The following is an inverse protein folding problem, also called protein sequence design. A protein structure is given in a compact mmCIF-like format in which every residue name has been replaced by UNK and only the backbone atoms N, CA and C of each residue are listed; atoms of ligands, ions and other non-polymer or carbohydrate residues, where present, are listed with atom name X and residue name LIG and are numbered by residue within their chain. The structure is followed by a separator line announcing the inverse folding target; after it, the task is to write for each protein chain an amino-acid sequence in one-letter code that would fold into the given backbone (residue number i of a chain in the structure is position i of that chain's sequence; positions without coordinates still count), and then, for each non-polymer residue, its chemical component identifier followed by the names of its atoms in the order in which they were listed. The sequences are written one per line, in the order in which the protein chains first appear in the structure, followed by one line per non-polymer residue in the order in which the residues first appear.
data_IF_990855135704
#
_entry.id   IF_990855135704
#
_cell.length_a   1.000
_cell.length_b   1.000
_cell.length_c   1.000
_cell.angle_alpha   90.00
_cell.angle_beta   90.00
_cell.angle_gamma   90.00
#
_symmetry.space_group_name_H-M   'P 1'
#
loop_
_entity.id
_entity.type
_entity.pdbx_description
1 polymer ?
#
# COMPACT_ATOMS: atom_id res chain seq x y z
N UNK A 1 3.74 5.41 -47.23
CA UNK A 1 2.37 5.26 -46.29
C UNK A 1 2.93 3.40 -46.44
N UNK A 2 2.62 3.09 -44.98
CA UNK A 2 2.65 2.01 -44.19
C UNK A 2 2.01 0.99 -44.91
N UNK A 3 2.47 -0.18 -44.11
CA UNK A 3 0.90 -1.67 -44.86
C UNK A 3 -0.16 -1.56 -43.62
N UNK A 4 0.01 -1.12 -42.15
CA UNK A 4 -0.82 -0.68 -41.13
C UNK A 4 -1.76 0.12 -42.21
N UNK A 5 -1.11 1.68 -42.54
CA UNK A 5 -1.89 2.27 -43.31
C UNK A 5 -2.97 1.68 -44.50
N UNK A 6 -2.46 1.04 -45.38
CA UNK A 6 -3.13 0.78 -45.93
C UNK A 6 -4.46 -0.47 -45.92
N UNK A 7 -4.41 -1.16 -44.62
CA UNK A 7 -4.59 -1.98 -43.85
C UNK A 7 -5.94 -1.55 -43.45
N UNK A 8 -5.87 -0.34 -42.66
CA UNK A 8 -6.67 0.18 -42.03
C UNK A 8 -8.01 1.34 -43.45
N UNK A 9 -7.41 1.67 -44.56
CA UNK A 9 -8.28 2.16 -45.19
C UNK A 9 -9.42 1.09 -46.25
N UNK A 10 -8.37 -0.18 -46.12
CA UNK A 10 -9.15 -0.88 -46.90
C UNK A 10 -9.92 -1.44 -45.87
N UNK A 11 -10.34 -1.71 -44.75
CA UNK A 11 -11.33 -2.04 -43.55
C UNK A 11 -12.52 -1.55 -43.73
N UNK A 12 -13.58 -2.28 -43.71
CA UNK A 12 -14.97 -1.90 -43.91
C UNK A 12 -15.02 -1.10 -42.37
N UNK A 13 -15.08 0.41 -43.08
CA UNK A 13 -15.86 1.48 -42.28
C UNK A 13 -14.84 2.32 -40.79
N UNK A 14 -15.15 2.75 -40.06
CA UNK A 14 -15.02 3.69 -38.78
C UNK A 14 -15.39 2.24 -37.71
N UNK A 15 -14.29 2.23 -36.90
CA UNK A 15 -15.01 1.18 -35.56
C UNK A 15 -14.67 1.77 -34.25
N UNK A 16 -15.07 0.79 -33.41
CA UNK A 16 -13.96 1.44 -32.17
C UNK A 16 -12.51 1.39 -31.90
N UNK A 17 -11.68 0.88 -32.81
CA UNK A 17 -10.20 0.60 -32.56
C UNK A 17 -10.06 1.75 -33.43
N UNK A 18 -10.93 2.18 -34.46
CA UNK A 18 -10.20 3.19 -35.86
C UNK A 18 -10.92 4.57 -35.84
N UNK A 19 -10.57 5.47 -36.57
CA UNK A 19 -11.74 6.36 -36.65
C UNK A 19 -10.85 7.76 -37.95
N UNK A 20 -11.66 7.92 -38.66
CA UNK A 20 -11.47 8.84 -39.97
C UNK A 20 -11.39 9.95 -39.46
N UNK A 21 -10.55 11.30 -40.07
CA UNK A 21 -10.52 12.71 -39.58
C UNK A 21 -10.42 13.35 -40.83
N UNK A 22 -10.98 13.96 -41.79
CA UNK A 22 -11.22 14.91 -42.53
C UNK A 22 -9.58 15.62 -42.57
N UNK A 23 -9.83 16.60 -41.60
CA UNK A 23 -8.89 17.42 -41.27
C UNK A 23 -8.66 17.79 -39.90
N UNK A 24 -7.46 18.36 -39.66
CA UNK A 24 -6.68 18.15 -38.14
C UNK A 24 -7.88 19.31 -36.90
N UNK A 25 -8.50 19.98 -37.81
CA UNK A 25 -9.88 20.83 -37.09
C UNK A 25 -10.97 19.70 -36.82
N UNK A 26 -11.19 18.82 -36.83
CA UNK A 26 -11.70 17.55 -36.64
C UNK A 26 -11.91 16.97 -35.60
N UNK A 27 -10.37 16.69 -35.06
CA UNK A 27 -9.65 16.55 -34.13
C UNK A 27 -10.04 17.37 -32.60
N UNK A 28 -10.95 16.83 -31.96
CA UNK A 28 -11.46 17.50 -31.00
C UNK A 28 -10.87 16.64 -29.76
N UNK A 29 -10.84 17.28 -28.36
CA UNK A 29 -10.08 16.68 -26.69
C UNK A 29 -10.96 16.22 -26.87
N UNK A 30 -12.82 16.01 -26.80
CA UNK A 30 -13.78 14.74 -26.75
C UNK A 30 -13.54 13.65 -27.65
N UNK A 31 -13.25 13.67 -28.63
CA UNK A 31 -12.16 12.54 -29.58
C UNK A 31 -11.46 11.83 -28.45
N UNK A 32 -10.28 12.57 -28.49
CA UNK A 32 -8.89 11.82 -27.74
C UNK A 32 -9.35 11.26 -26.33
N UNK A 33 -10.09 12.12 -25.78
CA UNK A 33 -10.45 11.37 -24.44
C UNK A 33 -11.60 10.66 -24.41
N UNK A 34 -12.12 10.14 -25.40
CA UNK A 34 -13.22 9.29 -25.85
C UNK A 34 -12.43 7.57 -26.15
N UNK A 35 -11.62 8.19 -26.84
CA UNK A 35 -10.31 7.14 -27.62
C UNK A 35 -9.56 6.65 -26.07
N UNK A 36 -8.77 7.48 -25.81
CA UNK A 36 -8.11 6.82 -24.30
C UNK A 36 -9.00 6.15 -22.97
N UNK A 37 -9.84 6.77 -23.04
CA UNK A 37 -10.95 6.07 -22.07
C UNK A 37 -11.59 4.66 -22.57
N UNK A 38 -11.69 4.93 -23.94
CA UNK A 38 -12.36 3.40 -24.41
C UNK A 38 -11.18 2.26 -24.35
N UNK A 39 -9.57 2.61 -24.44
CA UNK A 39 -8.42 1.88 -24.70
C UNK A 39 -8.10 1.63 -22.38
N UNK A 40 -8.35 2.46 -21.96
CA UNK A 40 -8.62 2.11 -20.66
C UNK A 40 -9.46 1.26 -19.76
N UNK A 41 -10.50 1.25 -20.61
CA UNK A 41 -11.78 0.51 -20.10
C UNK A 41 -11.61 -1.30 -20.21
N UNK A 42 -10.79 -1.74 -20.92
CA UNK A 42 -10.65 -2.73 -21.32
C UNK A 42 -8.96 -3.44 -21.40
N UNK A 43 -7.99 -4.24 -20.62
CA UNK A 43 -6.57 -4.17 -20.21
C UNK A 43 -6.40 -4.78 -21.72
N UNK A 44 -7.34 -5.27 -23.11
CA UNK A 44 -6.83 -6.04 -23.98
C UNK A 44 -6.83 -5.04 -25.57
N UNK A 45 -7.35 -4.19 -24.58
CA UNK A 45 -6.61 -2.82 -26.13
C UNK A 45 -5.31 -2.17 -25.64
N UNK A 46 -4.69 -1.86 -26.47
CA UNK A 46 -3.42 -1.12 -26.44
C UNK A 46 -3.92 0.35 -27.29
N UNK A 47 -4.37 0.78 -27.72
CA UNK A 47 -4.30 1.73 -28.48
C UNK A 47 -6.29 1.93 -29.32
N UNK A 48 -5.92 2.73 -29.80
CA UNK A 48 -6.95 3.58 -30.98
C UNK A 48 -6.03 4.23 -31.82
N UNK A 49 -6.32 4.13 -33.15
CA UNK A 49 -6.21 4.66 -33.81
C UNK A 49 -6.82 5.85 -35.09
N UNK A 50 -6.17 7.16 -34.91
CA UNK A 50 -6.66 8.15 -36.07
C UNK A 50 -6.55 8.24 -37.12
N UNK A 51 -6.80 8.44 -38.29
CA UNK A 51 -6.54 8.76 -39.62
C UNK A 51 -6.61 10.03 -39.97
N UNK A 52 -5.66 10.91 -39.85
CA UNK A 52 -6.11 12.62 -40.13
C UNK A 52 -5.99 12.75 -41.52
N UNK A 53 -6.93 13.51 -41.91
CA UNK A 53 -6.69 13.49 -44.01
C UNK A 53 -7.31 12.12 -44.34
N UNK A 54 -7.94 12.05 -43.99
CA UNK A 54 -8.82 10.88 -44.70
C UNK A 54 -10.27 11.27 -44.35
N UNK A 55 -11.25 10.93 -45.74
CA UNK A 55 -12.65 10.67 -45.75
C UNK A 55 -13.18 9.77 -45.11
N UNK A 56 -14.55 9.30 -45.08
CA UNK A 56 -15.14 8.04 -45.15
C UNK A 56 -16.04 8.65 -46.19
N UNK A 57 -16.04 7.29 -47.49
CA UNK A 57 -16.83 7.36 -48.44
C UNK A 57 -17.48 5.84 -48.78
N UNK A 58 -18.91 5.96 -49.15
CA UNK A 58 -19.43 4.75 -49.52
C UNK A 58 -19.49 4.29 -50.51
N UNK A 59 -19.36 2.83 -51.14
CA UNK A 59 -18.81 2.60 -51.72
C UNK A 59 -20.44 2.37 -52.08
N UNK A 60 -21.46 3.71 -53.02
CA UNK A 60 -22.56 3.30 -53.67
C UNK A 60 -23.33 1.76 -54.07
N UNK A 61 -22.20 1.26 -54.78
CA UNK A 61 -22.77 -0.50 -55.17
C UNK A 61 -22.39 -1.48 -54.01
N UNK A 62 -21.60 -0.99 -53.49
CA UNK A 62 -21.76 -2.22 -52.24
C UNK A 62 -22.47 -1.74 -50.76
N UNK A 63 -22.86 -0.69 -50.63
CA UNK A 63 -23.50 0.14 -49.25
C UNK A 63 -21.91 0.04 -48.04
N UNK A 64 -20.90 -0.19 -48.40
CA UNK A 64 -20.00 0.03 -47.36
C UNK A 64 -18.91 0.92 -47.40
N UNK A 65 -18.82 1.68 -46.31
CA UNK A 65 -17.68 2.69 -46.21
C UNK A 65 -16.29 2.34 -46.15
N UNK A 66 -15.42 3.06 -46.99
CA UNK A 66 -13.70 3.04 -46.49
C UNK A 66 -13.22 4.24 -46.62
N UNK A 67 -12.12 4.47 -46.47
CA UNK A 67 -11.11 5.37 -45.93
C UNK A 67 -10.46 6.32 -47.55
N UNK A 68 -11.08 6.92 -47.78
CA UNK A 68 -9.92 7.55 -48.79
C UNK A 68 -9.27 9.48 -48.20
N UNK A 69 -8.29 8.87 -49.01
CA UNK A 69 -6.84 9.90 -48.58
C UNK A 69 -7.62 11.12 -49.08
N UNK A 70 -7.36 11.98 -48.13
CA UNK A 70 -7.69 13.35 -49.02
C UNK A 70 -6.32 14.43 -48.79
N UNK A 71 -5.28 13.95 -47.78
CA UNK A 71 -4.12 14.62 -47.63
C UNK A 71 -4.25 15.71 -46.61
N UNK A 72 -3.20 16.18 -46.24
CA UNK A 72 -3.52 17.58 -45.33
C UNK A 72 -2.14 18.59 -45.86
N UNK A 73 -2.81 19.76 -45.87
CA UNK A 73 -1.90 20.75 -46.73
C UNK A 73 -0.69 20.48 -46.43
N UNK A 74 -0.80 20.74 -45.15
CA UNK A 74 1.00 21.07 -44.55
C UNK A 74 0.84 20.34 -42.75
N UNK A 75 1.25 19.41 -43.07
CA UNK A 75 1.70 18.01 -42.37
C UNK A 75 1.99 18.63 -40.28
N UNK A 76 3.39 19.87 -40.64
CA UNK A 76 3.61 20.18 -39.28
C UNK A 76 2.56 20.99 -38.48
N UNK A 77 1.60 22.63 -39.74
CA UNK A 77 0.83 23.02 -38.78
C UNK A 77 -0.23 22.10 -38.25
N UNK A 78 -0.85 21.16 -38.78
CA UNK A 78 -1.45 19.89 -38.31
C UNK A 78 -1.66 19.34 -37.34
N UNK A 79 0.06 19.02 -37.23
CA UNK A 79 0.38 18.42 -35.97
C UNK A 79 0.45 19.24 -34.64
N UNK A 80 1.12 20.50 -34.79
CA UNK A 80 0.72 22.09 -33.56
C UNK A 80 -0.38 21.78 -32.90
N UNK A 81 -1.43 21.42 -34.17
CA UNK A 81 -2.51 21.99 -34.05
C UNK A 81 -3.27 20.88 -33.02
N UNK A 82 -2.93 19.70 -32.90
CA UNK A 82 -3.84 18.57 -32.97
C UNK A 82 -2.64 18.50 -31.23
N UNK A 83 -1.34 18.70 -31.32
CA UNK A 83 -0.43 18.93 -30.24
C UNK A 83 -1.46 20.07 -28.95
N UNK A 84 -1.83 21.29 -29.64
CA UNK A 84 -2.39 21.79 -28.69
C UNK A 84 -3.69 21.15 -27.88
N UNK A 85 -4.87 20.62 -29.09
CA UNK A 85 -6.09 20.17 -28.49
C UNK A 85 -5.72 18.95 -27.49
N UNK A 86 -4.47 18.02 -27.74
CA UNK A 86 -3.86 17.46 -26.75
C UNK A 86 -3.42 17.49 -25.47
N UNK A 87 -2.90 18.34 -25.30
CA UNK A 87 -2.74 19.72 -24.23
C UNK A 87 -3.94 19.98 -23.25
N UNK A 88 -5.86 19.98 -24.25
CA UNK A 88 -6.82 20.37 -23.37
C UNK A 88 -7.32 18.85 -22.85
N UNK A 89 -6.57 17.92 -22.48
CA UNK A 89 -6.75 16.63 -22.68
C UNK A 89 -5.98 16.23 -20.54
N UNK A 90 -7.25 15.92 -19.91
CA UNK A 90 -6.83 16.03 -18.27
C UNK A 90 -7.11 14.51 -17.74
N UNK A 91 -6.89 14.26 -16.68
CA UNK A 91 -5.75 15.20 -15.76
C UNK A 91 -4.57 15.18 -16.41
N UNK A 92 -3.90 14.64 -16.93
CA UNK A 92 -2.63 14.45 -17.87
C UNK A 92 -2.80 14.76 -19.21
N UNK A 93 -2.04 15.25 -20.33
CA UNK A 93 -2.40 15.15 -21.36
C UNK A 93 -2.56 13.43 -22.12
N UNK A 94 -3.66 13.22 -22.88
CA UNK A 94 -3.73 11.75 -23.55
C UNK A 94 -1.95 11.16 -24.10
N UNK A 95 -1.62 10.30 -24.56
CA UNK A 95 -0.49 9.78 -25.26
C UNK A 95 -0.88 9.85 -26.83
N UNK A 96 -0.17 10.50 -27.43
CA UNK A 96 -1.03 10.47 -28.98
C UNK A 96 0.89 10.31 -29.80
N UNK A 97 1.11 9.34 -29.95
CA UNK A 97 2.26 9.39 -31.49
C UNK A 97 1.75 9.66 -33.02
N UNK A 98 2.33 10.69 -33.12
CA UNK A 98 2.50 11.36 -34.67
C UNK A 98 3.38 10.31 -35.69
N UNK A 99 2.32 10.31 -36.59
CA UNK A 99 3.37 9.23 -38.15
C UNK A 99 2.51 9.45 -38.78
N UNK A 100 3.73 9.73 -39.83
CA UNK A 100 3.29 10.87 -41.29
C UNK A 100 3.47 9.94 -42.05
N UNK A 101 2.15 9.83 -42.15
CA UNK A 101 1.96 9.21 -43.72
C UNK A 101 2.01 9.57 -45.35
N UNK A 102 2.44 8.74 -46.44
CA UNK A 102 2.07 9.42 -47.28
C UNK A 102 3.38 10.43 -47.87
N UNK A 103 4.23 10.57 -46.85
CA UNK A 103 5.04 12.38 -46.86
C UNK A 103 5.82 12.49 -48.51
N UNK A 104 5.94 11.04 -48.87
CA UNK A 104 6.40 11.60 -50.39
C UNK A 104 5.20 11.64 -51.58
N UNK A 105 4.03 11.61 -51.30
CA UNK A 105 3.09 11.96 -52.70
C UNK A 105 2.16 13.00 -52.32
N UNK A 106 1.22 13.73 -53.14
CA UNK A 106 0.29 14.91 -53.14
C UNK A 106 -0.36 14.74 -52.24
N UNK A 107 -0.28 13.87 -51.41
CA UNK A 107 -1.51 13.64 -50.23
C UNK A 107 -1.19 13.11 -48.99
N UNK A 108 -0.12 13.66 -48.25
CA UNK A 108 0.56 13.59 -46.97
C UNK A 108 -0.55 13.08 -45.72
N UNK A 109 -0.62 12.26 -45.42
CA UNK A 109 -2.00 12.59 -43.96
C UNK A 109 -1.40 11.80 -42.65
N UNK A 110 -1.78 12.18 -41.21
CA UNK A 110 -0.77 11.69 -40.40
C UNK A 110 -2.02 10.29 -39.76
N UNK A 111 -1.54 9.56 -39.37
CA UNK A 111 -1.58 8.43 -38.19
C UNK A 111 -1.62 9.13 -37.08
N UNK A 112 -2.17 8.88 -35.80
CA UNK A 112 -2.33 8.94 -34.85
C UNK A 112 -2.59 7.88 -33.87
N UNK A 113 -1.66 7.16 -33.39
CA UNK A 113 -1.76 6.14 -32.52
C UNK A 113 -1.79 6.98 -30.75
N UNK A 114 -3.24 6.58 -30.20
CA UNK A 114 -4.00 7.20 -29.05
C UNK A 114 -3.97 6.12 -27.89
N UNK A 115 -2.93 6.37 -26.67
CA UNK A 115 -2.81 5.42 -25.58
C UNK A 115 -3.49 6.58 -24.48
N UNK A 116 -3.54 5.66 -22.91
CA UNK A 116 -4.22 6.41 -22.04
C UNK A 116 -3.06 6.35 -21.25
N UNK A 117 -2.60 7.49 -20.72
CA UNK A 117 -1.75 8.08 -19.86
C UNK A 117 -2.09 8.44 -18.43
N UNK A 118 -3.21 8.89 -17.79
CA UNK A 118 -3.70 8.93 -16.21
C UNK A 118 -5.51 8.65 -16.82
N UNK A 119 -6.04 7.79 -16.88
CA UNK A 119 -7.38 7.64 -16.90
C UNK A 119 -8.30 7.26 -15.87
N UNK A 120 -9.37 8.05 -15.63
CA UNK A 120 -10.11 8.16 -16.97
C UNK A 120 -10.11 9.73 -17.11
N UNK A 121 -9.90 10.14 -18.50
CA UNK A 121 -9.45 11.22 -19.11
C UNK A 121 -11.13 12.20 -19.09
N UNK A 122 -11.05 14.00 -19.35
CA UNK A 122 -11.98 14.44 -19.27
C UNK A 122 -11.52 15.62 -19.91
N UNK A 123 -12.47 16.51 -21.14
CA UNK A 123 -12.07 17.53 -22.00
C UNK A 123 -11.94 18.67 -21.13
N UNK A 124 -11.68 20.06 -21.17
CA UNK A 124 -11.39 21.33 -20.31
C UNK A 124 -12.85 21.36 -20.06
N UNK A 125 -14.09 20.83 -20.62
CA UNK A 125 -15.30 21.12 -20.12
C UNK A 125 -15.27 20.09 -19.09
N UNK A 126 -14.87 19.28 -18.42
CA UNK A 126 -15.10 18.48 -17.27
C UNK A 126 -16.02 16.83 -17.63
N UNK A 127 -15.85 16.62 -19.28
CA UNK A 127 -16.94 15.60 -19.57
C UNK A 127 -15.71 14.32 -19.93
N UNK A 128 -16.63 13.37 -18.98
CA UNK A 128 -16.12 12.05 -19.34
C UNK A 128 -16.68 11.41 -20.08
N UNK A 129 -16.21 11.01 -21.63
CA UNK A 129 -16.79 10.06 -22.44
C UNK A 129 -16.06 9.44 -22.93
N UNK A 130 -16.63 8.02 -23.54
CA UNK A 130 -15.80 6.98 -24.24
C UNK A 130 -16.53 6.63 -25.22
N UNK A 131 -15.56 5.92 -26.22
CA UNK A 131 -16.54 5.66 -27.57
C UNK A 131 -17.56 3.90 -27.77
N UNK A 132 -18.24 4.47 -28.45
CA UNK A 132 -19.46 3.44 -28.88
C UNK A 132 -19.60 3.30 -30.05
N UNK A 133 -18.90 2.36 -30.80
CA UNK A 133 -18.38 2.17 -32.27
C UNK A 133 -17.62 3.32 -32.90
N UNK A 134 -18.43 4.00 -33.87
CA UNK A 134 -18.11 5.32 -34.48
C UNK A 134 -18.07 6.16 -34.15
N UNK A 135 -19.30 6.44 -32.97
CA UNK A 135 -19.62 7.11 -31.72
C UNK A 135 -19.62 7.82 -30.36
N UNK A 136 -19.84 8.58 -29.42
CA UNK A 136 -19.13 8.96 -28.60
C UNK A 136 -20.32 9.21 -27.31
N UNK A 137 -20.06 8.74 -26.55
CA UNK A 137 -21.01 9.06 -25.60
C UNK A 137 -20.62 8.84 -23.81
N UNK A 138 -21.09 9.13 -22.86
CA UNK A 138 -20.52 9.12 -21.41
C UNK A 138 -20.16 8.11 -20.97
N UNK A 139 -19.05 8.07 -20.13
CA UNK A 139 -18.95 6.88 -19.26
C UNK A 139 -19.64 6.59 -18.46
N UNK A 140 -20.09 5.72 -17.77
CA UNK A 140 -21.17 5.02 -16.93
C UNK A 140 -20.27 5.17 -15.65
N UNK A 141 -20.98 5.26 -14.73
CA UNK A 141 -20.31 5.14 -13.09
C UNK A 141 -20.01 4.10 -12.73
N UNK A 142 -20.28 2.99 -13.18
CA UNK A 142 -19.51 1.55 -13.35
C UNK A 142 -18.22 1.85 -14.17
N UNK A 143 -18.14 1.77 -15.35
CA UNK A 143 -17.12 1.93 -16.35
C UNK A 143 -15.73 3.09 -15.73
N UNK A 144 -16.40 3.70 -14.84
CA UNK A 144 -15.45 5.25 -14.38
C UNK A 144 -14.68 4.37 -13.14
N UNK A 145 -15.60 3.99 -12.14
CA UNK A 145 -15.16 2.73 -11.49
C UNK A 145 -14.23 1.95 -11.59
N UNK A 146 -14.51 1.11 -12.28
CA UNK A 146 -13.47 0.24 -13.09
C UNK A 146 -12.47 0.55 -13.58
N UNK A 147 -12.29 1.91 -14.27
CA UNK A 147 -11.13 2.64 -14.58
C UNK A 147 -10.17 2.81 -13.13
N UNK A 148 -10.73 3.31 -12.28
CA UNK A 148 -9.96 3.61 -11.42
C UNK A 148 -9.54 2.54 -10.36
N UNK A 149 -10.38 1.85 -10.19
CA UNK A 149 -9.66 0.27 -9.28
C UNK A 149 -8.46 0.35 -10.28
N UNK A 150 -8.82 -0.10 -11.60
CA UNK A 150 -7.69 -1.26 -12.03
C UNK A 150 -6.52 0.07 -12.37
N UNK A 151 -6.65 1.07 -12.63
CA UNK A 151 -5.23 2.11 -12.05
C UNK A 151 -4.64 2.35 -10.74
N UNK A 152 -5.04 1.99 -9.52
CA UNK A 152 -5.00 1.68 -8.32
C UNK A 152 -4.56 0.58 -7.95
N UNK A 153 -5.07 -0.20 -8.94
CA UNK A 153 -3.99 -1.58 -8.46
C UNK A 153 -2.43 -1.76 -9.10
N UNK A 154 -2.68 -1.30 -10.09
CA UNK A 154 -1.12 -1.28 -11.17
C UNK A 154 -0.41 -0.37 -10.05
N UNK A 155 -0.90 0.86 -9.40
CA UNK A 155 0.16 1.41 -8.26
C UNK A 155 -0.24 0.79 -6.78
N UNK A 156 -0.80 -0.04 -6.80
CA UNK A 156 -0.82 -0.98 -5.38
C UNK A 156 -0.19 -2.02 -5.50
N UNK A 157 0.25 -2.44 -7.21
CA UNK A 157 1.30 -3.75 -7.08
C UNK A 157 2.86 -3.26 -7.51
N UNK A 158 3.09 -2.14 -8.12
CA UNK A 158 4.38 -1.49 -7.88
C UNK A 158 5.16 -1.31 -6.51
N UNK A 159 3.91 -0.36 -5.71
CA UNK A 159 4.14 0.11 -4.31
C UNK A 159 4.43 -1.13 -3.28
N UNK A 160 3.76 -2.87 -3.56
CA UNK A 160 4.16 -3.39 -3.05
C UNK A 160 5.06 -4.48 -3.28
N UNK A 161 5.41 -4.26 -4.15
CA UNK A 161 6.53 -4.98 -4.83
C UNK A 161 7.93 -3.98 -4.29
N UNK A 162 8.31 -2.90 -4.56
CA UNK A 162 8.83 -1.92 -3.91
C UNK A 162 9.23 -1.75 -2.57
N UNK A 163 7.82 -2.44 -1.61
CA UNK A 163 8.16 -2.35 -0.04
C UNK A 163 8.34 -3.99 0.59
N UNK A 164 8.05 -5.31 -0.39
CA UNK A 164 8.60 -6.21 -0.18
C UNK A 164 10.02 -6.23 -0.62
N UNK A 165 10.53 -5.37 -1.31
CA UNK A 165 11.82 -5.75 -2.38
C UNK A 165 13.23 -4.82 -0.81
N UNK A 166 12.13 -4.02 -0.28
CA UNK A 166 12.78 -2.97 0.72
C UNK A 166 12.74 -3.88 2.21
N UNK A 167 11.42 -4.66 2.46
CA UNK A 167 11.33 -5.57 3.45
C UNK A 167 12.87 -6.82 3.70
N UNK A 168 12.76 -7.47 1.91
CA UNK A 168 13.59 -8.29 1.92
C UNK A 168 15.07 -8.03 1.69
N UNK A 169 15.82 -7.27 1.29
CA UNK A 169 17.15 -6.46 1.94
C UNK A 169 17.51 -6.04 3.19
N UNK A 170 16.40 -5.48 3.62
CA UNK A 170 16.40 -5.34 5.48
C UNK A 170 16.68 -6.75 6.04
N UNK A 171 15.82 -7.68 5.74
CA UNK A 171 16.04 -9.25 6.52
C UNK A 171 17.46 -9.95 6.04
N UNK A 172 18.02 -9.70 4.65
CA UNK A 172 18.99 -10.10 4.43
C UNK A 172 20.32 -9.06 5.23
N UNK A 173 20.08 -7.93 5.29
CA UNK A 173 20.88 -7.29 6.25
C UNK A 173 21.14 -7.43 7.78
N UNK A 174 19.92 -7.68 8.18
CA UNK A 174 19.80 -8.29 9.24
C UNK A 174 20.35 -9.85 9.59
N UNK A 175 20.08 -11.04 8.83
CA UNK A 175 20.67 -11.96 8.67
C UNK A 175 22.20 -11.62 8.96
N UNK A 176 22.75 -10.89 8.62
CA UNK A 176 24.29 -10.72 8.07
C UNK A 176 24.69 -9.79 9.22
N UNK A 177 23.91 -9.46 10.09
CA UNK A 177 23.96 -8.74 11.08
C UNK A 177 24.51 -9.42 11.96
N UNK A 178 22.85 -11.04 11.96
CA UNK A 178 23.11 -11.73 13.49
C UNK A 178 24.36 -12.33 13.26
N UNK A 179 24.55 -12.96 12.10
CA UNK A 179 25.95 -13.73 11.48
C UNK A 179 27.23 -13.29 12.86
N UNK A 180 27.83 -12.00 12.20
CA UNK A 180 28.70 -10.66 13.01
C UNK A 180 28.42 -10.87 14.43
N UNK A 181 27.06 -10.74 14.74
CA UNK A 181 27.14 -10.87 16.43
C UNK A 181 27.40 -12.32 16.75
N UNK A 182 27.07 -13.46 16.36
CA UNK A 182 26.72 -15.11 16.53
C UNK A 182 28.40 -15.08 16.75
N UNK A 183 29.54 -14.07 15.48
CA UNK A 183 31.12 -14.44 15.53
C UNK A 183 31.67 -13.71 16.70
N UNK A 184 31.27 -12.71 16.87
CA UNK A 184 31.08 -11.80 18.47
C UNK A 184 30.97 -12.51 19.20
N UNK A 185 29.96 -13.35 19.72
CA UNK A 185 29.85 -14.11 20.63
C UNK A 185 30.59 -15.25 21.16
N UNK A 186 31.02 -15.83 19.62
CA UNK A 186 31.87 -16.88 20.06
C UNK A 186 33.36 -16.47 19.73
N UNK A 187 33.96 -15.25 19.96
CA UNK A 187 35.07 -15.27 20.32
C UNK A 187 35.27 -15.18 21.47
N UNK A 188 34.02 -13.92 21.66
CA UNK A 188 33.59 -13.46 23.16
C UNK A 188 33.99 -14.65 24.49
N UNK A 189 33.04 -15.89 24.08
CA UNK A 189 33.02 -16.53 24.76
C UNK A 189 34.53 -17.72 24.86
N UNK A 190 35.26 -18.08 23.62
CA UNK A 190 36.54 -18.57 23.22
C UNK A 190 37.24 -17.41 24.43
N UNK A 191 37.23 -15.97 24.28
CA UNK A 191 38.17 -15.10 25.30
C UNK A 191 37.82 -15.03 26.40
N UNK A 192 36.39 -15.16 26.77
CA UNK A 192 36.05 -15.96 28.21
C UNK A 192 36.35 -17.25 28.99
N UNK A 193 36.52 -18.01 27.75
CA UNK A 193 36.95 -19.78 28.70
C UNK A 193 38.61 -19.41 28.41
N UNK A 194 39.53 -18.66 27.91
CA UNK A 194 41.07 -18.49 27.59
C UNK A 194 41.14 -17.64 28.90
N UNK A 195 40.53 -16.62 29.38
CA UNK A 195 40.42 -15.65 30.50
C UNK A 195 40.27 -16.23 31.74
N UNK A 196 39.32 -17.34 31.56
CA UNK A 196 38.89 -18.18 33.06
C UNK A 196 39.70 -19.07 32.99
N UNK A 197 40.31 -19.76 32.13
CA UNK A 197 41.51 -20.56 32.40
C UNK A 197 42.65 -19.80 33.13
N UNK A 198 42.84 -18.85 32.61
CA UNK A 198 44.12 -18.02 33.09
C UNK A 198 43.34 -17.11 34.26
N UNK A 199 42.48 -17.43 34.80
CA UNK A 199 41.65 -16.68 35.93
C UNK A 199 40.69 -17.82 36.92
N UNK A 200 41.72 -18.83 37.57
CA UNK A 200 41.46 -19.35 38.57
C UNK A 200 42.51 -18.65 39.50
N UNK A 201 42.78 -17.68 39.21
CA UNK A 201 43.52 -16.48 40.04
C UNK A 201 42.53 -15.09 40.40
N UNK A 202 41.71 -15.08 40.39
CA UNK A 202 41.01 -13.66 40.03
C UNK A 202 39.46 -13.51 40.12
N UNK A 203 38.54 -13.97 41.14
CA UNK A 203 37.21 -14.30 41.65
C UNK A 203 36.62 -12.94 41.80
N UNK A 204 36.88 -11.97 41.75
CA UNK A 204 36.84 -10.10 42.01
C UNK A 204 36.57 -9.69 40.69
N UNK A 205 37.15 -9.81 39.99
CA UNK A 205 36.70 -9.23 37.92
C UNK A 205 35.20 -9.70 37.75
N UNK A 206 34.70 -10.97 37.71
CA UNK A 206 33.37 -11.82 37.30
C UNK A 206 32.17 -10.56 37.86
N UNK A 207 32.30 -10.17 39.03
CA UNK A 207 31.19 -9.26 40.01
C UNK A 207 31.06 -7.94 39.41
N UNK A 208 31.97 -7.49 38.85
CA UNK A 208 31.96 -6.15 38.11
C UNK A 208 31.74 -6.24 36.30
N UNK A 209 32.13 -7.26 35.69
CA UNK A 209 31.30 -8.22 34.51
C UNK A 209 30.18 -8.21 34.19
N UNK A 210 29.29 -8.74 35.26
CA UNK A 210 27.84 -8.80 35.61
C UNK A 210 27.24 -8.13 35.39
N UNK A 211 27.14 -6.93 36.60
CA UNK A 211 26.71 -5.48 36.12
C UNK A 211 26.89 -5.15 34.99
N UNK A 212 28.09 -4.86 33.77
CA UNK A 212 28.41 -4.34 33.12
C UNK A 212 27.74 -5.09 31.63
N UNK A 213 27.33 -6.73 31.83
CA UNK A 213 27.05 -7.00 30.68
C UNK A 213 25.43 -6.87 30.71
N UNK A 214 25.02 -6.74 31.98
CA UNK A 214 23.51 -6.54 31.93
C UNK A 214 22.91 -5.00 31.62
N UNK A 215 23.55 -4.24 31.62
CA UNK A 215 23.04 -2.77 31.50
C UNK A 215 23.56 -2.29 29.57
N UNK A 216 24.86 -3.38 28.59
CA UNK A 216 24.84 -3.45 27.57
C UNK A 216 23.35 -3.63 26.78
N UNK A 217 23.31 -5.46 27.74
CA UNK A 217 22.08 -6.28 26.67
C UNK A 217 21.05 -5.48 26.68
N UNK A 218 20.80 -4.36 28.05
CA UNK A 218 19.22 -4.11 28.05
C UNK A 218 19.51 -2.44 26.95
N UNK A 219 20.73 -2.24 26.38
CA UNK A 219 21.06 -1.55 25.59
C UNK A 219 20.99 -1.75 24.23
N UNK A 220 20.88 -3.21 23.56
CA UNK A 220 21.39 -3.40 22.19
C UNK A 220 20.07 -4.16 22.30
N UNK A 221 19.14 -4.67 22.95
CA UNK A 221 17.99 -5.30 22.55
C UNK A 221 16.60 -4.38 21.67
N UNK A 222 17.31 -2.63 21.42
CA UNK A 222 16.02 -1.71 21.76
C UNK A 222 16.42 -0.60 20.88
N UNK A 223 15.85 -0.93 19.08
CA UNK A 223 15.87 0.52 18.62
C UNK A 223 14.52 1.03 18.34
N UNK A 224 13.34 0.46 19.28
CA UNK A 224 12.41 1.70 19.64
C UNK A 224 12.33 2.09 20.68
N UNK A 225 11.62 3.46 21.41
CA UNK A 225 11.32 3.52 22.71
C UNK A 225 10.64 2.39 23.39
N UNK A 226 10.63 2.23 24.32
CA UNK A 226 9.95 0.73 25.17
C UNK A 226 8.75 1.41 25.33
N UNK A 227 8.08 2.39 25.41
CA UNK A 227 6.26 2.93 25.37
C UNK A 227 5.92 2.25 24.31
N UNK A 228 6.63 2.20 22.73
CA UNK A 228 5.97 2.06 21.56
C UNK A 228 5.98 0.70 21.77
N UNK A 229 7.37 -0.08 21.77
CA UNK A 229 7.34 -1.51 21.75
C UNK A 229 6.46 -2.69 22.49
N UNK A 230 5.74 -1.70 23.64
CA UNK A 230 4.96 -2.24 24.84
C UNK A 230 3.80 -2.10 24.34
N UNK A 231 3.63 -0.88 23.44
CA UNK A 231 2.40 -0.48 23.01
C UNK A 231 1.79 -1.95 21.64
N UNK A 232 2.92 -2.56 20.80
CA UNK A 232 2.74 -3.27 20.29
C UNK A 232 2.68 -4.54 20.68
N UNK A 233 3.95 -4.86 21.39
CA UNK A 233 3.84 -6.61 22.26
C UNK A 233 2.17 -6.48 22.98
N UNK A 234 1.77 -5.65 23.60
CA UNK A 234 0.30 -5.78 24.17
C UNK A 234 -0.70 -6.25 23.38
N UNK A 235 -0.80 -5.27 22.55
CA UNK A 235 -1.69 -5.43 21.01
C UNK A 235 -1.61 -6.62 20.38
N UNK A 236 -0.61 -7.29 20.27
CA UNK A 236 -0.20 -8.73 19.70
C UNK A 236 -0.65 -9.65 20.79
N UNK A 237 -0.31 -9.61 22.16
CA UNK A 237 -0.96 -10.37 23.02
C UNK A 237 -2.13 -10.68 23.40
N UNK A 238 -3.52 -9.08 23.25
CA UNK A 238 -4.49 -9.35 23.21
C UNK A 238 -5.07 -10.00 22.59
N UNK A 239 -4.50 -9.99 21.00
CA UNK A 239 -4.97 -10.52 19.37
C UNK A 239 -4.83 -12.54 20.10
N UNK A 240 -3.54 -12.21 20.54
CA UNK A 240 -3.30 -14.19 20.56
C UNK A 240 -4.54 -14.92 22.11
N UNK A 241 -4.28 -13.86 23.02
CA UNK A 241 -5.39 -14.11 23.63
C UNK A 241 -6.91 -14.51 23.60
N UNK A 242 -7.42 -13.49 22.81
CA UNK A 242 -8.22 -13.66 21.88
C UNK A 242 -9.01 -15.00 20.88
N UNK A 243 -7.54 -15.37 19.63
CA UNK A 243 -7.63 -16.60 19.04
C UNK A 243 -8.03 -17.72 19.77
N UNK A 244 -6.92 -17.71 21.07
CA UNK A 244 -6.79 -18.81 21.96
C UNK A 244 -7.78 -18.86 23.11
N UNK A 245 -8.65 -17.87 23.15
CA UNK A 245 -10.20 -18.10 23.54
C UNK A 245 -10.94 -18.39 22.89
N UNK A 246 -11.06 -18.25 21.53
CA UNK A 246 -11.91 -18.80 20.34
C UNK A 246 -11.84 -20.09 20.17
N UNK A 247 -10.38 -20.32 20.20
CA UNK A 247 -10.75 -21.83 20.34
C UNK A 247 -10.77 -22.78 21.35
N UNK A 248 -10.74 -22.60 22.43
CA UNK A 248 -11.52 -23.18 23.44
C UNK A 248 -13.08 -23.30 23.76
N UNK A 249 -13.49 -21.84 23.31
CA UNK A 249 -15.22 -21.66 23.25
C UNK A 249 -15.48 -22.84 22.00
N UNK A 250 -14.88 -22.68 20.32
CA UNK A 250 -15.76 -23.47 19.73
C UNK A 250 -15.35 -25.35 19.98
N UNK A 251 -14.33 -25.45 21.08
CA UNK A 251 -14.38 -26.92 21.42
C UNK A 251 -14.98 -26.83 22.26
N UNK A 252 -15.51 -26.67 23.92
CA UNK A 252 -16.15 -26.90 24.71
C UNK A 252 -16.77 -25.52 25.22
N UNK A 253 -18.01 -25.19 24.75
CA UNK A 253 -19.15 -24.33 24.82
C UNK A 253 -19.76 -24.63 25.86
N UNK A 254 -20.25 -23.26 27.06
CA UNK A 254 -20.53 -23.66 28.46
C UNK A 254 -21.73 -22.60 28.29
N UNK A 255 -22.51 -23.07 29.39
CA UNK A 255 -24.24 -21.35 29.72
C UNK A 255 -23.19 -20.31 29.79
N UNK A 256 -22.06 -20.48 30.66
CA UNK A 256 -21.30 -19.07 30.37
C UNK A 256 -20.29 -18.03 29.65
N UNK A 257 -20.12 -19.01 28.47
CA UNK A 257 -19.45 -18.60 27.40
C UNK A 257 -20.18 -17.20 26.90
N UNK A 258 -21.45 -17.04 26.36
CA UNK A 258 -21.74 -15.91 25.93
C UNK A 258 -21.22 -14.90 27.21
N UNK A 259 -21.48 -14.73 28.31
CA UNK A 259 -21.36 -13.74 29.22
C UNK A 259 -19.85 -13.30 29.45
N UNK A 260 -19.28 -14.38 29.39
CA UNK A 260 -17.75 -14.30 29.19
C UNK A 260 -17.08 -14.00 28.20
N UNK A 261 -17.38 -14.39 26.63
CA UNK A 261 -17.04 -13.56 25.19
C UNK A 261 -17.11 -12.28 25.48
N UNK A 262 -18.18 -11.66 25.82
CA UNK A 262 -18.81 -10.50 25.87
C UNK A 262 -17.60 -9.63 27.17
N UNK A 263 -17.61 -9.85 27.79
CA UNK A 263 -16.17 -9.68 28.96
C UNK A 263 -14.89 -9.36 28.57
N UNK A 264 -14.40 -10.49 28.36
CA UNK A 264 -13.15 -10.84 27.64
C UNK A 264 -13.12 -10.05 26.34
N UNK A 265 -13.94 -9.85 25.18
CA UNK A 265 -14.27 -8.68 23.95
C UNK A 265 -14.29 -7.65 24.38
N UNK A 266 -14.79 -6.31 25.66
CA UNK A 266 -14.40 -5.77 26.24
C UNK A 266 -13.13 -5.07 26.56
N UNK A 267 -12.67 -5.91 27.35
CA UNK A 267 -11.36 -6.22 27.70
C UNK A 267 -9.91 -5.26 26.82
N UNK A 268 -10.27 -6.53 25.87
CA UNK A 268 -9.13 -6.65 25.01
C UNK A 268 -9.62 -5.22 23.72
N UNK A 269 -10.79 -4.93 23.75
CA UNK A 269 -11.05 -3.84 22.72
C UNK A 269 -10.89 -2.59 23.12
N UNK A 270 -10.45 -2.44 25.04
CA UNK A 270 -10.33 -0.86 25.54
C UNK A 270 -9.06 -0.11 24.88
N UNK A 271 -8.99 1.16 24.35
CA UNK A 271 -8.33 1.64 23.90
C UNK A 271 -6.97 1.39 24.93
N UNK A 272 -5.65 0.94 23.86
CA UNK A 272 -4.13 1.24 24.32
C UNK A 272 -3.49 2.70 24.22
N UNK A 273 -3.36 3.54 25.89
CA UNK A 273 -2.47 4.48 25.59
C UNK A 273 -0.88 4.35 25.73
N UNK A 274 -0.32 4.77 23.81
CA UNK A 274 1.05 4.40 23.91
C UNK A 274 1.97 5.01 25.57
N UNK A 275 1.58 5.90 25.76
CA UNK A 275 2.49 7.16 26.93
C UNK A 275 2.19 6.49 28.47
N UNK A 276 1.17 5.12 28.31
CA UNK A 276 0.99 4.70 30.14
C UNK A 276 2.31 3.13 30.04
N UNK A 277 3.22 3.44 29.44
CA UNK A 277 4.25 2.13 29.55
C UNK A 277 3.92 0.99 30.77
N UNK A 278 3.70 1.43 32.13
CA UNK A 278 3.92 0.73 32.97
C UNK A 278 2.60 -0.08 33.02
N UNK A 279 1.77 0.58 32.81
CA UNK A 279 -0.14 -0.35 32.78
C UNK A 279 0.29 -1.31 31.54
N UNK A 280 0.66 -1.08 30.25
CA UNK A 280 0.77 -1.80 29.08
C UNK A 280 1.65 -3.01 29.50
N UNK A 281 3.09 -2.53 30.20
CA UNK A 281 4.13 -3.84 30.79
C UNK A 281 3.09 -4.71 31.57
N UNK A 282 2.71 -4.10 32.06
CA UNK A 282 1.75 -5.37 33.35
C UNK A 282 0.81 -6.17 33.06
N UNK A 283 0.06 -5.38 31.77
CA UNK A 283 -1.24 -5.98 31.30
C UNK A 283 -0.34 -6.97 30.66
N UNK A 284 0.63 -6.75 29.79
CA UNK A 284 1.50 -7.80 28.51
C UNK A 284 2.01 -8.91 29.61
N UNK A 285 2.03 -8.87 30.69
CA UNK A 285 2.77 -10.00 31.73
C UNK A 285 1.66 -10.49 32.44
N UNK A 286 0.77 -10.05 32.41
CA UNK A 286 -0.53 -10.60 32.87
C UNK A 286 -1.36 -12.06 31.55
N UNK A 287 -1.16 -11.13 30.85
CA UNK A 287 -1.02 -12.13 29.34
C UNK A 287 -0.69 -13.56 29.43
N UNK A 288 0.63 -12.71 29.26
CA UNK A 288 1.62 -14.08 29.01
C UNK A 288 1.51 -15.14 30.31
N UNK A 289 1.31 -14.73 31.12
CA UNK A 289 0.86 -15.94 32.48
C UNK A 289 0.11 -16.12 32.29
N UNK A 290 -1.09 -15.89 31.84
CA UNK A 290 -2.28 -16.89 31.19
C UNK A 290 -2.38 -17.84 30.29
N UNK A 291 -1.59 -17.33 29.43
CA UNK A 291 -1.28 -18.04 27.95
C UNK A 291 -0.31 -19.12 28.43
N UNK A 292 0.62 -19.19 29.47
CA UNK A 292 1.26 -20.18 30.33
C UNK A 292 0.62 -21.15 30.99
N UNK A 293 0.07 -20.63 31.82
CA UNK A 293 -0.98 -21.53 32.40
C UNK A 293 -1.82 -22.19 31.81
N UNK A 294 -2.50 -21.39 30.46
CA UNK A 294 -3.66 -22.32 30.06
C UNK A 294 -3.04 -23.70 29.51
N UNK A 295 -1.66 -23.40 28.52
CA UNK A 295 -0.89 -24.63 28.12
C UNK A 295 -1.78 -24.86 26.63
N UNK A 296 -1.88 -26.39 26.90
CA UNK A 296 -2.60 -27.15 25.24
C UNK A 296 -4.20 -26.32 25.04
N UNK A 297 -4.25 -26.18 26.45
CA UNK A 297 -6.02 -26.23 26.35
C UNK A 297 -6.91 -25.23 27.44
N UNK A 298 -7.16 -24.38 27.81
CA UNK A 298 -7.71 -23.40 28.56
C UNK A 298 -9.04 -23.77 28.70
N UNK A 299 -9.71 -23.70 30.11
CA UNK A 299 -10.66 -24.19 30.33
C UNK A 299 -11.80 -22.67 30.48
N UNK A 300 -12.88 -22.62 30.91
CA UNK A 300 -13.68 -21.51 30.56
C UNK A 300 -13.78 -20.44 32.39
N UNK A 301 -12.90 -21.32 33.26
CA UNK A 301 -13.04 -21.26 34.59
C UNK A 301 -12.01 -20.03 34.06
N UNK A 302 -10.62 -20.98 33.97
CA UNK A 302 -9.54 -19.70 33.71
C UNK A 302 -9.44 -18.62 32.92
N UNK A 303 -10.37 -18.56 31.71
CA UNK A 303 -10.67 -17.37 31.00
C UNK A 303 -11.21 -16.74 31.74
N UNK A 304 -12.73 -16.83 32.97
CA UNK A 304 -13.02 -16.20 34.02
C UNK A 304 -12.23 -15.48 34.50
N UNK A 305 -10.76 -16.31 35.26
CA UNK A 305 -10.34 -15.55 36.35
C UNK A 305 -9.48 -14.67 35.64
N UNK A 306 -8.95 -15.04 34.54
CA UNK A 306 -7.87 -14.32 33.74
C UNK A 306 -8.61 -12.87 33.53
N UNK A 307 -9.69 -12.56 32.85
CA UNK A 307 -10.61 -11.58 32.95
C UNK A 307 -10.81 -10.98 34.02
N UNK A 308 -11.27 -11.15 35.41
CA UNK A 308 -11.82 -10.95 36.11
C UNK A 308 -9.82 -10.19 36.88
N UNK A 309 -9.17 -11.12 37.29
CA UNK A 309 -7.61 -10.37 37.21
C UNK A 309 -7.29 -9.31 36.81
N UNK A 310 -7.77 -8.74 35.12
CA UNK A 310 -7.42 -7.66 34.31
C UNK A 310 -8.38 -6.70 35.03
N UNK A 311 -9.67 -6.86 35.14
CA UNK A 311 -10.57 -5.83 35.58
C UNK A 311 -10.31 -5.11 36.76
N UNK A 312 -9.77 -6.24 37.90
CA UNK A 312 -9.33 -5.51 39.22
C UNK A 312 -7.87 -4.97 39.19
N UNK A 313 -7.03 -5.17 38.12
CA UNK A 313 -5.85 -4.57 37.41
C UNK A 313 -6.33 -3.11 37.30
N UNK A 314 -7.50 -2.53 36.84
CA UNK A 314 -7.64 -1.31 36.46
C UNK A 314 -8.32 -0.32 37.21
N UNK A 315 -8.29 -0.94 38.86
CA UNK A 315 -9.06 -0.29 39.87
C UNK A 315 -7.94 0.03 40.49
N UNK A 316 -6.24 -0.63 40.96
CA UNK A 316 -5.43 -0.48 41.54
C UNK A 316 -4.07 0.78 40.74
N UNK A 317 -4.66 1.03 39.66
CA UNK A 317 -3.66 2.06 38.57
C UNK A 317 -4.25 2.94 38.60
N UNK A 318 -5.32 3.84 39.07
CA UNK A 318 -5.82 5.14 39.83
C UNK A 318 -4.71 5.74 40.22
N UNK A 319 -4.04 7.09 39.97
CA UNK A 319 -3.01 7.25 40.70
C UNK A 319 -3.35 7.71 42.39
N UNK A 320 -2.23 6.90 43.23
CA UNK A 320 -1.73 7.38 44.17
C UNK A 320 -0.84 8.36 43.74
N UNK A 321 -1.06 9.20 43.14
CA UNK A 321 -0.22 11.04 42.86
C UNK A 321 -0.09 11.50 43.91
N UNK A 322 -1.41 11.19 45.00
CA UNK A 322 -1.64 12.67 45.70
C UNK A 322 -0.63 12.64 47.51
N UNK A 323 0.44 12.09 46.87
CA UNK A 323 1.47 11.83 47.75
C UNK A 323 2.90 11.77 47.54
N UNK A 324 3.07 12.07 46.30
CA UNK A 324 4.70 12.29 45.79
C UNK A 324 4.84 13.51 46.10
N UNK A 325 4.24 14.40 45.66
CA UNK A 325 4.56 16.08 46.20
C UNK A 325 4.25 16.15 47.42
N UNK A 326 3.90 15.98 48.11
CA UNK A 326 3.57 15.94 49.53
C UNK A 326 5.28 15.21 50.06
N UNK A 327 5.44 14.25 49.83
CA UNK A 327 6.90 13.42 50.08
C UNK A 327 8.01 14.03 49.73
N UNK A 328 8.42 14.69 48.75
CA UNK A 328 9.36 15.33 48.70
C UNK A 328 9.57 16.74 48.64
N UNK A 329 8.17 17.40 48.87
CA UNK A 329 8.36 18.81 50.22
C UNK A 329 8.59 18.05 51.49
N UNK A 330 8.48 17.83 52.10
CA UNK A 330 8.86 17.04 53.22
C UNK A 330 10.63 16.80 53.30
N UNK A 331 10.87 15.39 51.91
CA UNK A 331 12.26 16.03 51.96
C UNK A 331 13.47 16.83 51.54
N UNK A 332 12.44 17.97 51.20
CA UNK A 332 13.58 19.14 50.83
C UNK A 332 13.04 20.04 52.21
N UNK A 333 11.93 19.77 53.07
CA UNK A 333 12.18 20.87 54.26
C UNK A 333 13.47 19.85 55.24
N UNK A 334 13.14 18.69 55.42
CA UNK A 334 14.49 17.85 56.06
C UNK A 334 15.96 18.54 55.45
N UNK A 335 16.19 18.44 54.20
CA UNK A 335 17.52 18.93 53.88
C UNK A 335 17.49 20.17 54.11
N UNK A 336 16.75 21.89 54.41
CA UNK A 336 16.85 22.68 54.52
C UNK A 336 17.37 23.10 56.27
N UNK A 337 16.78 22.18 57.28
CA UNK A 337 17.00 22.19 58.33
C UNK A 337 17.78 21.78 59.22
N UNK A 338 18.67 20.87 58.11
CA UNK A 338 20.17 20.66 58.44
C UNK A 338 21.17 21.26 57.73
#
# INVERSE_FOLDING_TARGET
MSEEARELLDTEGESGRFEFKRDAAAVKATVLVAAANWVASDRAREMVTLLVGVDEVEDATTGLARGQIRGLPDLHQSIERIQNVVGDTLPTPVDVTFIEEGTKTDTPFLRLEIRPTYAPHFDSSGRRVTRNNASTRPLSDEEMLDIYLNRESIKFEERFSAIVDEVTQRVVALSAQLEEVADRIDHASSAAWEAASNADESRTLAERLDYDIQSVLEKVENPMPSNVRCFFELREKRQTVWRRYSYDVALRPTKATPKLTARLRAVLAEPIDPEIWAANRAETELWEEVLKERGDRGSMAQWSRAVRKREEFQLDMAPQLDDIIGQLTREAEDIRND
#
